data_IF_943012547142
#
_entry.id   IF_943012547142
#
_cell.length_a   1.000
_cell.length_b   1.000
_cell.length_c   1.000
_cell.angle_alpha   90.00
_cell.angle_beta   90.00
_cell.angle_gamma   90.00
#
_symmetry.space_group_name_H-M   'P 1'
#
loop_
_entity.id
_entity.type
_entity.pdbx_description
1 polymer ?
#
# COMPACT_ATOMS: atom_id res chain seq x y z
N UNK A 1 -11.82 -0.90 -27.79
CA UNK A 1 -11.60 0.34 -28.59
C UNK A 1 -10.92 0.87 -27.35
N UNK A 2 -12.03 1.89 -26.56
CA UNK A 2 -12.10 2.77 -25.80
C UNK A 2 -10.68 2.42 -24.39
N UNK A 3 -10.73 1.23 -24.20
CA UNK A 3 -10.35 0.60 -22.87
C UNK A 3 -8.68 0.95 -23.27
N UNK A 4 -8.00 0.34 -24.61
CA UNK A 4 -6.90 0.25 -25.00
C UNK A 4 -6.31 1.79 -25.10
N UNK A 5 -7.15 2.82 -25.45
CA UNK A 5 -6.92 4.01 -25.78
C UNK A 5 -6.51 5.01 -24.80
N UNK A 6 -7.39 4.43 -23.69
CA UNK A 6 -7.08 4.93 -22.20
C UNK A 6 -5.94 4.45 -21.58
N UNK A 7 -5.38 3.60 -21.29
CA UNK A 7 -4.54 2.91 -21.28
C UNK A 7 -3.33 3.53 -21.75
N UNK A 8 -2.85 3.28 -23.31
CA UNK A 8 -2.18 4.10 -24.19
C UNK A 8 -1.94 6.01 -23.67
N UNK A 9 -2.74 6.29 -23.56
CA UNK A 9 -3.26 7.66 -22.68
C UNK A 9 -2.30 8.23 -21.62
N UNK A 10 -2.82 6.91 -20.67
CA UNK A 10 -1.91 6.91 -19.50
C UNK A 10 -0.43 6.51 -19.26
N UNK A 11 0.05 5.46 -20.47
CA UNK A 11 1.18 5.23 -20.66
C UNK A 11 2.30 6.20 -21.51
N UNK A 12 1.76 7.09 -22.29
CA UNK A 12 2.55 8.00 -23.01
C UNK A 12 3.42 8.75 -22.04
N UNK A 13 4.41 8.81 -22.63
CA UNK A 13 5.31 9.70 -21.89
C UNK A 13 5.03 11.69 -21.93
N UNK A 14 3.65 12.20 -21.94
CA UNK A 14 3.59 13.03 -21.74
C UNK A 14 3.31 14.37 -20.63
N UNK A 15 3.67 15.56 -20.48
CA UNK A 15 3.69 16.44 -19.48
C UNK A 15 2.14 16.31 -18.59
N UNK A 16 1.10 16.41 -20.16
CA UNK A 16 -0.07 16.69 -19.85
C UNK A 16 -0.80 14.64 -19.91
N UNK A 17 -0.22 14.00 -18.88
CA UNK A 17 -0.51 12.82 -18.85
C UNK A 17 -2.38 12.73 -18.54
N UNK A 18 -2.67 12.03 -19.13
CA UNK A 18 -4.37 11.73 -19.14
C UNK A 18 -4.76 11.23 -17.82
N UNK A 19 -3.93 10.74 -17.01
CA UNK A 19 -4.08 10.17 -15.81
C UNK A 19 -3.76 11.41 -14.42
N UNK A 20 -3.08 12.73 -14.71
CA UNK A 20 -2.65 13.16 -13.87
C UNK A 20 -3.75 14.16 -13.95
N UNK A 21 -4.23 14.88 -15.48
CA UNK A 21 -5.44 15.54 -15.59
C UNK A 21 -6.31 14.96 -15.07
N UNK A 22 -7.42 13.63 -15.39
CA UNK A 22 -8.28 12.88 -14.32
C UNK A 22 -7.87 12.93 -12.91
N UNK A 23 -6.72 12.66 -12.69
CA UNK A 23 -6.66 12.56 -10.95
C UNK A 23 -7.05 14.41 -10.47
N UNK A 24 -6.59 15.40 -11.01
CA UNK A 24 -6.61 16.56 -10.40
C UNK A 24 -7.47 17.34 -10.64
N UNK A 25 -8.93 16.62 -11.64
CA UNK A 25 -9.92 17.02 -12.01
C UNK A 25 -10.82 16.00 -11.76
N UNK A 26 -10.91 15.10 -11.39
CA UNK A 26 -11.76 14.20 -11.00
C UNK A 26 -11.74 13.72 -9.59
N UNK A 27 -10.89 13.01 -9.96
CA UNK A 27 -10.62 12.11 -8.35
C UNK A 27 -10.39 13.27 -7.28
N UNK A 28 -9.06 14.12 -7.76
CA UNK A 28 -8.77 15.34 -6.26
C UNK A 28 -10.48 15.44 -5.78
N UNK A 29 -11.48 16.21 -6.47
CA UNK A 29 -12.46 17.08 -5.85
C UNK A 29 -13.42 15.52 -5.37
N UNK A 30 -13.45 14.43 -5.65
CA UNK A 30 -14.41 13.45 -5.22
C UNK A 30 -13.75 12.70 -3.93
N UNK A 31 -12.52 12.34 -3.63
CA UNK A 31 -11.46 12.66 -2.76
C UNK A 31 -11.91 13.41 -1.44
N UNK A 32 -11.91 14.57 -1.59
CA UNK A 32 -11.90 15.73 -1.37
C UNK A 32 -13.12 15.65 -0.50
N UNK A 33 -14.08 15.19 -1.33
CA UNK A 33 -15.49 15.15 -0.85
C UNK A 33 -16.22 13.90 -0.09
N UNK A 34 -14.89 13.03 -0.22
CA UNK A 34 -15.26 11.32 0.83
C UNK A 34 -13.96 11.66 1.53
N UNK A 35 -13.50 12.73 2.18
CA UNK A 35 -12.23 12.98 2.96
C UNK A 35 -12.04 11.82 4.70
N UNK A 36 -12.94 11.82 4.67
CA UNK A 36 -13.79 11.29 6.20
C UNK A 36 -13.33 9.50 5.60
N UNK A 37 -14.54 9.33 4.84
CA UNK A 37 -14.48 7.62 4.74
C UNK A 37 -12.87 7.24 4.16
N UNK A 38 -12.02 8.08 3.09
CA UNK A 38 -10.73 7.79 2.77
C UNK A 38 -9.89 8.03 3.84
N UNK A 39 -10.12 9.06 4.80
CA UNK A 39 -8.73 8.95 5.78
C UNK A 39 -9.24 7.93 6.68
N UNK A 40 -10.46 7.13 6.99
CA UNK A 40 -10.70 6.21 7.87
C UNK A 40 -10.70 5.14 7.26
N UNK A 41 -10.70 4.93 6.19
CA UNK A 41 -10.19 3.31 5.23
C UNK A 41 -8.72 3.42 5.22
N UNK A 42 -8.00 4.50 4.77
CA UNK A 42 -6.38 4.49 5.07
C UNK A 42 -5.90 4.64 6.54
N UNK A 43 -6.70 5.22 7.52
CA UNK A 43 -6.17 4.63 9.26
C UNK A 43 -6.42 3.52 9.39
N UNK A 44 -7.27 2.52 8.92
CA UNK A 44 -7.63 1.20 8.93
C UNK A 44 -6.32 0.09 8.59
N UNK A 45 -6.08 0.61 7.39
CA UNK A 45 -5.46 0.06 6.51
C UNK A 45 -4.27 -0.10 7.67
N UNK A 46 -3.30 1.30 7.37
CA UNK A 46 -2.01 1.40 7.86
C UNK A 46 -2.07 0.80 9.53
N UNK A 47 -2.85 0.64 10.06
CA UNK A 47 -3.51 -0.02 11.46
C UNK A 47 -3.12 -1.43 11.50
N UNK A 48 -3.77 -1.95 10.37
CA UNK A 48 -3.50 -3.38 10.24
C UNK A 48 -2.25 -3.63 9.62
N UNK A 49 -1.55 -2.98 8.59
CA UNK A 49 -0.46 -3.23 8.16
C UNK A 49 0.65 -3.11 9.48
N UNK A 50 0.33 -2.63 9.98
CA UNK A 50 1.29 -2.19 11.37
C UNK A 50 1.14 -3.25 12.44
N UNK A 51 0.40 -3.50 12.24
CA UNK A 51 -0.12 -4.78 13.30
C UNK A 51 0.37 -6.66 12.29
N UNK A 52 0.24 -6.35 11.57
CA UNK A 52 0.69 -7.16 10.78
C UNK A 52 2.08 -7.33 10.85
N UNK A 53 3.24 -6.15 10.71
CA UNK A 53 4.28 -6.28 10.75
C UNK A 53 5.06 -6.60 12.18
N UNK A 54 4.03 -6.24 12.90
CA UNK A 54 4.75 -6.38 14.38
C UNK A 54 4.41 -7.91 14.58
N UNK A 55 3.48 -8.49 14.25
CA UNK A 55 3.19 -9.94 14.15
C UNK A 55 4.23 -10.83 13.70
N UNK A 56 4.44 -10.22 12.00
CA UNK A 56 5.69 -10.70 11.17
C UNK A 56 6.85 -10.65 12.45
N UNK A 57 7.12 -9.78 12.70
CA UNK A 57 8.28 -8.96 13.57
C UNK A 57 8.23 -10.17 14.67
N UNK A 58 7.52 -10.30 15.31
CA UNK A 58 7.58 -11.19 16.89
C UNK A 58 7.67 -12.02 16.13
N UNK A 59 7.16 -13.12 15.42
CA UNK A 59 7.68 -14.23 15.05
C UNK A 59 8.92 -14.37 14.48
N UNK A 60 9.13 -13.54 13.39
CA UNK A 60 10.55 -13.66 13.17
C UNK A 60 11.39 -13.56 14.56
N UNK A 61 11.45 -12.71 15.38
CA UNK A 61 11.98 -12.23 16.47
C UNK A 61 12.27 -13.99 17.63
N UNK A 62 10.76 -14.63 18.06
CA UNK A 62 10.51 -15.87 18.19
C UNK A 62 10.92 -17.24 17.43
N UNK A 63 11.32 -16.92 16.24
CA UNK A 63 12.37 -18.13 15.08
C UNK A 63 13.40 -17.78 15.35
N UNK A 64 14.13 -16.87 15.60
CA UNK A 64 15.34 -16.60 15.93
C UNK A 64 15.78 -16.94 16.81
N UNK A 65 14.88 -16.44 17.98
CA UNK A 65 15.40 -16.86 19.77
C UNK A 65 15.51 -18.55 19.56
N UNK A 66 14.50 -19.35 18.94
CA UNK A 66 14.40 -20.69 19.03
C UNK A 66 15.46 -21.55 18.35
N UNK A 67 16.30 -20.54 16.87
CA UNK A 67 17.11 -21.08 16.45
C UNK A 67 18.41 -21.23 17.12
N UNK A 68 19.05 -19.97 17.80
CA UNK A 68 20.00 -19.61 18.63
C UNK A 68 19.85 -20.58 20.62
N UNK A 69 18.30 -20.87 20.66
CA UNK A 69 18.24 -22.10 21.75
C UNK A 69 18.90 -23.26 21.26
N UNK A 70 18.35 -23.84 20.36
CA UNK A 70 18.82 -25.01 19.45
C UNK A 70 20.31 -25.25 19.41
N UNK A 71 21.00 -23.88 18.78
CA UNK A 71 22.29 -24.17 19.24
C UNK A 71 23.01 -24.39 20.27
N UNK A 72 22.74 -23.41 20.87
CA UNK A 72 23.01 -23.55 22.39
C UNK A 72 22.77 -24.80 23.02
N UNK A 73 21.95 -25.93 22.62
CA UNK A 73 21.55 -27.37 23.26
C UNK A 73 22.40 -28.53 22.49
N UNK A 74 22.95 -28.30 21.81
CA UNK A 74 23.77 -29.26 20.63
C UNK A 74 25.25 -29.02 21.00
N UNK A 75 25.79 -28.23 21.65
CA UNK A 75 27.47 -28.29 22.20
C UNK A 75 27.23 -28.51 23.95
#
# INVERSE_FOLDING_TARGET
MLKCGFLLWCMAPSPSNGAELLYKRIIRPFFLRHESQVDHVVSDLKDKAKETADAIAKEAKKAAVNLLGEEKKST
#
